data_IF_473941372698
#
_entry.id   IF_473941372698
#
_cell.length_a   1.000
_cell.length_b   1.000
_cell.length_c   1.000
_cell.angle_alpha   90.00
_cell.angle_beta   90.00
_cell.angle_gamma   90.00
#
_symmetry.space_group_name_H-M   'P 1'
#
loop_
_entity.id
_entity.type
_entity.pdbx_description
1 polymer ?
#
# COMPACT_ATOMS: atom_id res chain seq x y z
N UNK A 1 -21.50 -12.78 1.21
CA UNK A 1 -20.36 -13.21 1.86
C UNK A 1 -19.13 -13.26 0.45
N UNK A 2 -18.46 -11.90 0.60
CA UNK A 2 -17.27 -11.93 -0.62
C UNK A 2 -16.27 -10.57 -0.53
N UNK A 3 -16.17 -10.24 1.28
CA UNK A 3 -15.09 -9.83 1.43
C UNK A 3 -13.61 -9.97 1.52
N UNK A 4 -13.28 -11.42 1.24
CA UNK A 4 -12.26 -12.32 0.75
C UNK A 4 -11.37 -11.79 -0.32
N UNK A 5 -11.88 -11.57 -1.37
CA UNK A 5 -11.38 -11.16 -2.59
C UNK A 5 -10.65 -9.52 -2.42
N UNK A 6 -11.44 -8.90 -2.21
CA UNK A 6 -11.52 -7.48 -1.82
C UNK A 6 -9.95 -7.36 -0.96
N UNK A 7 -10.08 -8.10 0.41
CA UNK A 7 -9.13 -7.60 1.20
C UNK A 7 -7.55 -8.48 0.24
N UNK A 8 -7.87 -9.68 -0.23
CA UNK A 8 -6.74 -9.97 -0.62
C UNK A 8 -6.15 -9.08 -1.93
N UNK A 9 -7.04 -8.56 -3.04
CA UNK A 9 -6.37 -7.23 -3.72
C UNK A 9 -5.87 -6.46 -2.95
N UNK A 10 -6.71 -5.85 -1.85
CA UNK A 10 -5.73 -4.24 -0.91
C UNK A 10 -4.16 -5.03 -0.57
N UNK A 11 -4.19 -6.10 0.04
CA UNK A 11 -2.92 -6.96 0.29
C UNK A 11 -2.00 -6.68 -0.95
N UNK A 12 -2.17 -7.48 -2.36
CA UNK A 12 -1.57 -7.56 -3.00
C UNK A 12 -0.82 -5.67 -3.23
N UNK A 13 -1.57 -5.18 -3.68
CA UNK A 13 -1.83 -3.34 -3.92
C UNK A 13 -1.14 -3.08 -2.84
N UNK A 14 -1.28 -3.42 -1.44
CA UNK A 14 0.04 -2.84 -0.41
C UNK A 14 1.41 -3.63 -0.72
N UNK A 15 1.77 -4.71 -0.80
CA UNK A 15 2.69 -5.33 -0.89
C UNK A 15 3.93 -4.63 -2.51
N UNK A 16 3.04 -4.38 -3.77
CA UNK A 16 3.33 -3.52 -4.89
C UNK A 16 3.64 -2.41 -4.17
N UNK A 17 3.05 -1.30 -3.39
CA UNK A 17 3.44 -0.20 -3.14
C UNK A 17 5.06 -0.49 -2.03
N UNK A 18 5.08 -1.60 -1.22
CA UNK A 18 6.50 -1.81 -0.93
C UNK A 18 7.77 -1.53 -1.55
N UNK A 19 6.84 -2.70 -2.06
CA UNK A 19 7.92 -3.09 -3.60
C UNK A 19 8.90 -1.34 -4.22
N UNK A 20 7.80 -0.82 -4.68
CA UNK A 20 8.19 0.75 -5.63
C UNK A 20 8.70 1.60 -4.12
N UNK A 21 8.41 1.38 -3.11
CA UNK A 21 9.06 2.19 -1.98
C UNK A 21 10.43 1.90 -1.54
N UNK A 22 10.57 0.82 -1.62
CA UNK A 22 11.98 -0.45 -1.51
C UNK A 22 12.75 0.41 -2.89
N UNK A 23 12.37 -0.02 -4.35
CA UNK A 23 13.16 0.36 -5.24
C UNK A 23 13.00 1.74 -5.34
N UNK A 24 12.38 2.37 -4.82
CA UNK A 24 13.24 4.33 -5.20
C UNK A 24 13.70 4.58 -4.13
N UNK A 25 13.07 4.07 -2.84
CA UNK A 25 14.82 4.32 -2.11
C UNK A 25 15.77 3.72 -2.16
N UNK A 26 16.15 2.90 -2.88
CA UNK A 26 17.38 2.10 -3.43
C UNK A 26 18.04 3.18 -4.09
N UNK A 27 17.05 4.11 -4.69
CA UNK A 27 17.81 4.97 -6.12
C UNK A 27 19.36 5.71 -5.49
N UNK A 28 20.42 5.87 -5.75
CA UNK A 28 21.46 7.27 -5.61
C UNK A 28 20.90 8.72 -4.87
N UNK A 29 19.66 8.89 -6.07
CA UNK A 29 19.27 10.36 -6.00
C UNK A 29 17.71 9.76 -6.06
N UNK A 30 17.08 9.30 -4.63
CA UNK A 30 15.91 9.00 -4.46
C UNK A 30 14.52 10.18 -4.38
N UNK A 31 13.66 10.33 -5.43
CA UNK A 31 12.68 11.08 -5.48
C UNK A 31 12.00 11.31 -4.36
N UNK A 32 12.16 12.36 -3.51
CA UNK A 32 11.19 12.58 -2.02
C UNK A 32 9.73 12.44 -2.41
N UNK A 33 9.35 13.62 -3.42
CA UNK A 33 7.66 13.95 -3.61
C UNK A 33 7.31 12.18 -4.11
N UNK A 34 8.15 11.23 -4.78
CA UNK A 34 7.63 10.17 -5.09
C UNK A 34 7.45 9.07 -4.21
N UNK A 35 8.41 9.18 -3.14
CA UNK A 35 8.36 8.41 -1.78
C UNK A 35 6.73 9.04 -1.20
N UNK A 36 7.01 10.27 -0.94
CA UNK A 36 5.77 10.83 -0.12
C UNK A 36 4.68 10.28 -0.32
N UNK A 37 4.31 10.68 -1.75
CA UNK A 37 2.88 9.49 -2.38
C UNK A 37 2.91 8.41 -2.60
N UNK A 38 4.30 7.30 -2.42
CA UNK A 38 3.93 5.73 -2.12
C UNK A 38 3.56 5.92 -0.88
N UNK A 39 4.16 6.30 0.03
CA UNK A 39 3.95 6.34 1.54
C UNK A 39 2.17 6.49 1.55
N UNK A 40 1.91 7.62 1.10
CA UNK A 40 0.54 7.98 1.71
C UNK A 40 -0.04 6.83 0.92
N UNK A 41 -0.25 6.64 -0.50
CA UNK A 41 -0.83 5.39 -1.27
C UNK A 41 -0.61 4.08 -0.31
N UNK A 42 0.07 3.78 0.59
CA UNK A 42 0.05 2.81 1.36
C UNK A 42 -0.36 2.59 2.84
N UNK A 43 -0.42 3.95 3.68
CA UNK A 43 -1.23 4.59 3.96
C UNK A 43 -2.67 4.05 4.09
N UNK A 44 -3.28 4.85 3.14
CA UNK A 44 -4.78 4.54 2.71
C UNK A 44 -5.04 2.92 2.76
N UNK A 45 -4.42 2.08 2.10
CA UNK A 45 -4.27 0.63 1.07
C UNK A 45 -4.72 0.13 2.83
N UNK A 46 -3.46 0.55 3.78
CA UNK A 46 -3.96 -0.11 5.31
C UNK A 46 -5.16 0.44 5.84
N UNK A 47 -5.45 1.38 5.99
CA UNK A 47 -6.30 2.12 6.29
C UNK A 47 -7.78 1.34 5.71
N UNK A 48 -7.94 1.31 4.41
CA UNK A 48 -8.93 0.61 3.91
C UNK A 48 -8.88 -1.32 4.44
N UNK A 49 -8.26 -1.95 5.01
CA UNK A 49 -8.28 -2.94 5.04
C UNK A 49 -8.44 -3.00 6.36
N UNK A 50 -7.99 -2.14 7.30
CA UNK A 50 -8.18 -2.32 8.67
C UNK A 50 -9.91 -1.97 8.86
N UNK A 51 -10.44 -0.95 7.79
CA UNK A 51 -11.69 -0.81 8.04
C UNK A 51 -12.69 -2.31 7.24
N UNK A 52 -12.13 -2.80 6.35
CA UNK A 52 -12.65 -3.96 6.02
C UNK A 52 -12.96 -5.63 6.89
N UNK A 53 -11.69 -5.12 7.71
CA UNK A 53 -11.62 -5.98 8.63
C UNK A 53 -12.46 -5.69 10.19
N UNK A 54 -13.11 -4.62 10.52
CA UNK A 54 -13.28 -4.09 11.88
C UNK A 54 -15.30 -4.20 11.36
N UNK A 55 -15.36 -4.36 9.84
CA UNK A 55 -16.40 -4.28 9.64
C UNK A 55 -16.96 -5.92 9.12
N UNK A 56 -16.73 -6.74 10.21
CA UNK A 56 -16.77 -7.96 9.93
C UNK A 56 -17.03 -8.64 11.76
#
# INVERSE_FOLDING_TARGET
MTHQPRLNSLQDRHASLDRQLAAEGARPAPDAATLAKLKLAKLRVKEEMEKLRASR
#
